data_IF_896908242824
#
_entry.id   IF_896908242824
#
_cell.length_a   1.000
_cell.length_b   1.000
_cell.length_c   1.000
_cell.angle_alpha   90.00
_cell.angle_beta   90.00
_cell.angle_gamma   90.00
#
_symmetry.space_group_name_H-M   'P 1'
#
loop_
_entity.id
_entity.type
_entity.pdbx_description
1 polymer ?
#
# COMPACT_ATOMS: atom_id res chain seq x y z
N UNK A 1 4.05 -23.03 -11.96
CA UNK A 1 4.90 -21.54 -11.67
C UNK A 1 5.41 -21.66 -10.15
N UNK A 2 6.30 -21.95 -9.72
CA UNK A 2 6.90 -22.04 -8.49
C UNK A 2 6.21 -20.80 -7.22
N UNK A 3 5.71 -20.88 -6.11
CA UNK A 3 5.21 -20.45 -5.33
C UNK A 3 6.38 -18.98 -4.65
N UNK A 4 5.82 -18.04 -4.14
CA UNK A 4 6.84 -17.08 -3.93
C UNK A 4 7.77 -17.49 -3.03
N UNK A 5 9.55 -17.44 -3.42
CA UNK A 5 10.60 -18.00 -2.50
C UNK A 5 11.23 -17.13 -1.77
N UNK A 6 10.77 -16.61 -0.17
CA UNK A 6 11.57 -15.82 0.41
C UNK A 6 13.38 -16.16 0.87
N UNK A 7 13.79 -14.45 0.47
CA UNK A 7 15.11 -15.04 0.51
C UNK A 7 16.18 -13.86 1.31
N UNK A 8 17.18 -13.83 1.58
CA UNK A 8 17.78 -12.51 1.97
C UNK A 8 18.33 -11.60 1.06
N UNK A 9 17.32 -10.83 0.84
CA UNK A 9 17.55 -9.45 0.08
C UNK A 9 17.30 -7.93 0.99
N UNK A 10 18.32 -7.05 0.23
CA UNK A 10 18.02 -5.83 0.57
C UNK A 10 17.11 -4.83 -0.26
N UNK A 11 16.66 -4.22 0.99
CA UNK A 11 15.80 -2.94 -0.37
C UNK A 11 16.25 -1.79 -1.14
N UNK A 12 15.92 -2.21 -2.41
CA UNK A 12 16.64 -1.53 -3.75
C UNK A 12 16.69 0.13 -3.50
N UNK A 13 15.84 0.79 -2.69
CA UNK A 13 16.29 1.73 -2.60
C UNK A 13 17.14 2.12 -1.13
N UNK A 14 17.19 1.32 -0.05
CA UNK A 14 17.96 1.10 1.08
C UNK A 14 19.21 2.41 0.80
N UNK A 15 19.34 3.34 1.53
CA UNK A 15 20.39 4.50 1.46
C UNK A 15 21.25 4.00 2.63
N UNK A 16 21.11 3.48 3.57
CA UNK A 16 22.13 2.62 4.23
C UNK A 16 22.65 1.17 4.33
N UNK A 17 22.34 0.54 3.50
CA UNK A 17 22.63 -0.57 3.10
C UNK A 17 23.96 -0.49 1.46
N UNK A 18 25.27 -0.96 1.78
CA UNK A 18 26.07 -0.67 0.42
C UNK A 18 25.65 -1.53 -0.28
N UNK A 19 25.09 -2.76 -0.25
CA UNK A 19 24.60 -3.70 -1.41
C UNK A 19 22.73 -3.40 -2.05
N UNK A 20 22.60 -2.16 -1.60
CA UNK A 20 21.49 -1.81 -2.47
C UNK A 20 21.76 -1.45 -3.86
N UNK A 21 20.73 -1.55 -4.51
CA UNK A 21 20.76 -0.58 -5.72
C UNK A 21 20.76 0.84 -6.00
N UNK A 22 20.60 1.46 -4.96
CA UNK A 22 21.02 2.73 -5.07
C UNK A 22 22.18 3.47 -4.61
N UNK A 23 22.79 2.21 -3.68
CA UNK A 23 24.38 3.01 -3.36
C UNK A 23 25.21 2.15 -4.38
N UNK A 24 24.95 1.24 -5.15
CA UNK A 24 25.84 0.70 -6.32
C UNK A 24 25.42 1.78 -7.92
N UNK A 25 24.27 2.73 -7.65
CA UNK A 25 24.00 3.55 -8.49
C UNK A 25 24.69 4.68 -8.93
N UNK A 26 25.42 5.36 -10.17
CA UNK A 26 26.16 6.18 -10.60
C UNK A 26 24.92 7.71 -10.60
N UNK A 27 23.28 7.14 -9.91
CA UNK A 27 22.71 8.39 -9.94
C UNK A 27 22.20 8.41 -8.54
N UNK A 28 22.84 7.79 -7.38
CA UNK A 28 22.81 8.08 -6.07
C UNK A 28 22.33 9.65 -5.76
N UNK A 29 23.32 10.25 -6.21
CA UNK A 29 23.44 11.81 -5.98
C UNK A 29 22.16 12.31 -6.66
N UNK A 30 21.17 11.91 -7.53
CA UNK A 30 20.02 12.51 -7.87
C UNK A 30 18.57 12.39 -6.82
N UNK A 31 18.81 11.03 -6.17
CA UNK A 31 18.32 10.19 -4.99
C UNK A 31 18.51 11.36 -3.51
N UNK A 32 19.64 11.46 -3.14
CA UNK A 32 19.58 12.87 -2.39
C UNK A 32 19.62 13.69 -2.70
N UNK A 33 19.55 14.67 -4.13
CA UNK A 33 19.39 15.94 -4.21
C UNK A 33 17.49 16.04 -4.22
N UNK A 34 16.90 14.98 -4.40
CA UNK A 34 15.09 14.89 -4.71
C UNK A 34 14.91 15.36 -2.91
N UNK A 35 15.54 14.33 -1.87
CA UNK A 35 15.75 14.78 -0.79
C UNK A 35 15.95 15.97 -0.44
N UNK A 36 17.20 16.59 -0.74
CA UNK A 36 17.11 17.82 -0.07
C UNK A 36 16.13 19.26 -0.54
N UNK A 37 15.81 18.43 -1.93
CA UNK A 37 14.41 19.57 -2.35
C UNK A 37 13.53 19.65 -1.33
N UNK A 38 13.08 18.19 -0.95
CA UNK A 38 11.63 18.37 -0.50
C UNK A 38 12.24 18.88 1.04
N UNK A 39 13.00 18.30 1.67
CA UNK A 39 13.51 19.01 3.06
C UNK A 39 13.93 20.43 3.03
N UNK A 40 14.20 21.28 1.75
CA UNK A 40 14.58 22.48 1.46
C UNK A 40 12.95 23.06 1.23
N UNK A 41 11.93 22.52 0.71
CA UNK A 41 10.50 22.84 0.89
C UNK A 41 10.17 22.56 2.08
N UNK A 42 9.95 22.18 3.05
CA UNK A 42 9.49 22.22 4.54
C UNK A 42 10.12 22.83 5.09
N UNK A 43 12.00 23.28 5.16
CA UNK A 43 12.91 23.97 5.99
C UNK A 43 11.81 25.88 5.47
N UNK A 44 11.44 26.04 4.26
CA UNK A 44 10.69 27.43 3.49
C UNK A 44 9.77 27.68 4.26
N UNK A 45 8.80 26.56 4.62
CA UNK A 45 7.44 26.85 5.12
C UNK A 45 7.58 27.05 6.79
N UNK A 46 9.14 26.33 7.33
CA UNK A 46 9.10 26.38 8.85
C UNK A 46 9.40 27.85 9.04
N UNK A 47 10.80 28.20 8.66
CA UNK A 47 11.58 29.44 8.42
C UNK A 47 10.34 30.98 7.98
N UNK A 48 9.20 30.81 7.45
CA UNK A 48 8.05 31.62 7.14
C UNK A 48 7.00 31.28 8.21
N UNK A 49 6.78 30.50 8.84
CA UNK A 49 5.93 30.30 10.07
C UNK A 49 4.65 29.88 9.13
N UNK A 50 4.45 29.16 8.18
CA UNK A 50 3.42 28.86 7.20
C UNK A 50 3.21 27.44 7.80
N UNK A 51 4.09 26.71 8.05
CA UNK A 51 3.95 25.36 8.04
C UNK A 51 2.66 25.01 9.10
N UNK A 52 2.40 25.37 10.30
CA UNK A 52 1.57 25.53 11.14
C UNK A 52 0.01 25.99 10.74
N UNK A 53 0.10 26.88 10.01
CA UNK A 53 -0.79 27.75 9.53
C UNK A 53 -1.32 26.60 8.46
N UNK A 54 -0.87 26.12 7.45
CA UNK A 54 -1.34 25.54 6.48
C UNK A 54 -2.09 23.76 6.78
N UNK A 55 -1.19 23.24 7.96
CA UNK A 55 -1.80 21.70 8.30
C UNK A 55 -2.75 22.06 9.13
N UNK A 56 -2.60 23.23 10.12
CA UNK A 56 -3.98 23.90 10.47
C UNK A 56 -5.28 24.12 9.76
N UNK A 57 -5.33 24.64 8.99
CA UNK A 57 -6.52 24.80 7.70
C UNK A 57 -6.86 23.73 7.18
N UNK A 58 -6.18 22.60 6.96
CA UNK A 58 -6.61 21.12 6.20
C UNK A 58 -7.84 20.62 6.90
N UNK A 59 -8.72 20.45 6.34
CA UNK A 59 -9.66 19.66 6.37
C UNK A 59 -9.58 18.53 6.83
N UNK A 60 -8.40 17.79 5.81
CA UNK A 60 -8.27 16.06 6.03
C UNK A 60 -7.27 15.96 7.01
N UNK A 61 -6.00 17.25 7.17
CA UNK A 61 -5.64 16.95 8.83
C UNK A 61 -5.41 16.83 9.71
N UNK A 62 -7.02 17.77 9.90
CA UNK A 62 -7.75 18.09 10.89
C UNK A 62 -8.91 16.78 11.55
N UNK A 63 -9.29 15.73 10.19
CA UNK A 63 -9.83 14.49 10.50
C UNK A 63 -8.53 13.75 10.90
N UNK A 64 -7.26 13.60 10.39
CA UNK A 64 -6.36 12.81 10.90
C UNK A 64 -6.29 12.98 12.11
N UNK A 65 -5.88 14.46 12.64
CA UNK A 65 -5.97 14.73 13.96
C UNK A 65 -6.72 14.13 15.25
N UNK A 66 -8.10 14.63 14.93
CA UNK A 66 -9.11 14.67 15.39
C UNK A 66 -9.63 12.54 15.40
N UNK A 67 -9.52 11.89 14.00
CA UNK A 67 -9.86 9.98 14.49
C UNK A 67 -8.49 9.71 14.51
N UNK A 68 -7.13 10.47 14.74
CA UNK A 68 -5.87 9.36 15.23
C UNK A 68 -5.90 8.49 16.11
N UNK A 69 -7.01 8.64 17.07
CA UNK A 69 -6.75 7.49 18.20
C UNK A 69 -7.29 6.76 17.65
N UNK A 70 -8.87 6.83 16.80
CA UNK A 70 -9.70 5.81 16.36
C UNK A 70 -8.76 4.71 15.67
N UNK A 71 -7.62 5.22 14.86
CA UNK A 71 -6.96 4.61 14.01
C UNK A 71 -5.82 3.93 14.37
N UNK A 72 -5.21 4.35 15.51
CA UNK A 72 -4.36 3.39 16.35
C UNK A 72 -5.31 2.55 17.29
N UNK A 73 -6.03 2.45 17.69
CA UNK A 73 -6.62 1.60 18.22
C UNK A 73 -7.67 0.69 17.34
N UNK A 74 -7.78 0.86 16.17
CA UNK A 74 -7.87 0.28 14.83
C UNK A 74 -7.11 -0.43 14.76
N UNK A 75 -5.55 -0.08 14.28
CA UNK A 75 -4.52 -0.70 14.71
C UNK A 75 -4.73 -1.90 15.31
N UNK A 76 -4.04 -1.89 16.60
CA UNK A 76 -4.22 -2.80 17.61
C UNK A 76 -5.50 -3.55 17.21
N UNK A 77 -6.65 -3.14 17.46
CA UNK A 77 -7.71 -3.93 17.09
C UNK A 77 -7.59 -5.21 15.83
N UNK A 78 -6.99 -4.20 14.51
CA UNK A 78 -6.27 -5.42 13.83
C UNK A 78 -5.62 -6.54 13.72
N UNK A 79 -5.08 -6.25 14.80
CA UNK A 79 -3.93 -7.28 15.13
C UNK A 79 -4.06 -8.34 16.27
N UNK A 80 -5.44 -7.48 17.15
CA UNK A 80 -6.17 -8.75 17.86
C UNK A 80 -6.99 -9.37 17.65
N UNK A 81 -7.95 -9.28 16.26
CA UNK A 81 -8.62 -10.14 15.81
C UNK A 81 -8.32 -11.48 15.30
N UNK A 82 -7.20 -11.63 14.96
CA UNK A 82 -6.63 -12.51 14.28
C UNK A 82 -6.28 -13.36 14.63
N UNK A 83 -6.41 -13.75 16.21
CA UNK A 83 -5.91 -14.33 17.73
C UNK A 83 -7.75 -15.21 17.49
N UNK A 84 -8.97 -14.55 16.90
CA UNK A 84 -10.46 -15.14 17.01
C UNK A 84 -10.02 -16.81 15.63
N UNK A 85 -9.26 -16.07 14.67
CA UNK A 85 -9.00 -17.03 13.86
C UNK A 85 -7.94 -18.22 14.42
N UNK A 86 -7.13 -17.53 15.27
CA UNK A 86 -5.78 -18.63 15.90
C UNK A 86 -5.97 -19.63 16.71
N UNK A 87 -7.47 -19.03 17.57
CA UNK A 87 -7.53 -20.73 18.74
C UNK A 87 -9.08 -21.11 17.84
N UNK A 88 -9.59 -20.86 16.92
CA UNK A 88 -10.56 -21.53 16.47
C UNK A 88 -9.58 -22.66 15.43
N UNK A 89 -9.05 -22.05 15.21
CA UNK A 89 -7.74 -22.80 14.68
C UNK A 89 -7.12 -24.14 15.32
N UNK A 90 -6.40 -23.67 16.49
CA UNK A 90 -6.64 -24.59 17.65
C UNK A 90 -7.18 -25.34 18.30
N UNK A 91 -8.36 -25.49 18.58
CA UNK A 91 -9.47 -26.09 18.65
C UNK A 91 -10.47 -26.65 17.73
N UNK A 92 -9.38 -26.51 16.50
CA UNK A 92 -10.13 -27.15 15.60
C UNK A 92 -11.92 -26.95 15.57
N UNK A 93 -12.02 -25.47 15.03
CA UNK A 93 -13.62 -24.89 14.66
C UNK A 93 -13.50 -24.57 13.30
N UNK A 94 -14.09 -25.66 12.52
CA UNK A 94 -13.87 -25.07 10.98
C UNK A 94 -15.06 -24.08 10.81
N UNK A 95 -15.78 -24.24 11.62
CA UNK A 95 -17.37 -23.00 11.07
C UNK A 95 -16.88 -21.67 11.37
N UNK A 96 -16.03 -21.83 12.62
CA UNK A 96 -15.98 -20.40 13.62
C UNK A 96 -15.06 -19.53 12.70
N UNK A 97 -13.92 -20.12 12.34
CA UNK A 97 -12.43 -19.85 11.14
C UNK A 97 -13.35 -19.34 10.20
N UNK A 98 -14.68 -19.99 8.68
CA UNK A 98 -15.10 -18.76 8.33
C UNK A 98 -15.92 -18.12 8.56
N UNK A 99 -16.42 -17.63 9.57
CA UNK A 99 -17.02 -16.56 10.39
C UNK A 99 -16.04 -16.08 10.78
N UNK A 100 -15.17 -16.52 11.11
CA UNK A 100 -13.73 -14.89 11.85
C UNK A 100 -13.13 -14.46 10.48
N UNK A 101 -12.84 -15.14 9.42
CA UNK A 101 -12.00 -14.57 8.49
C UNK A 101 -12.68 -13.76 7.47
N UNK A 102 -13.96 -13.51 7.79
CA UNK A 102 -15.13 -12.88 7.46
C UNK A 102 -15.45 -11.64 7.81
N UNK A 103 -15.33 -10.92 9.26
CA UNK A 103 -15.48 -10.27 10.00
C UNK A 103 -15.04 -9.26 9.93
N UNK A 104 -13.91 -8.75 9.45
CA UNK A 104 -12.71 -7.62 9.23
C UNK A 104 -13.74 -6.84 8.39
N UNK A 105 -14.39 -7.66 7.69
CA UNK A 105 -15.18 -7.05 5.82
C UNK A 105 -16.73 -6.38 6.27
N UNK A 106 -16.81 -6.70 7.64
CA UNK A 106 -18.64 -6.19 8.50
C UNK A 106 -18.04 -5.31 9.38
N UNK A 107 -17.03 -5.45 10.54
CA UNK A 107 -16.78 -4.49 11.22
C UNK A 107 -15.94 -3.21 10.54
N UNK A 108 -14.76 -3.19 9.74
CA UNK A 108 -13.76 -2.26 9.30
C UNK A 108 -14.90 -1.01 8.73
N UNK A 109 -16.09 -1.75 7.79
CA UNK A 109 -17.22 -0.77 7.03
C UNK A 109 -17.66 -0.14 8.07
N UNK A 110 -18.45 -0.92 9.33
CA UNK A 110 -19.37 -0.43 9.60
C UNK A 110 -18.35 0.41 11.16
N UNK A 111 -17.25 0.24 11.62
CA UNK A 111 -16.48 0.99 12.43
C UNK A 111 -16.23 2.79 11.58
N UNK A 112 -15.82 2.44 9.99
CA UNK A 112 -15.91 3.56 9.39
C UNK A 112 -17.06 4.61 9.37
N UNK A 113 -18.05 4.08 9.34
CA UNK A 113 -19.31 4.81 8.82
C UNK A 113 -20.08 5.37 10.21
N UNK A 114 -19.79 4.46 11.35
CA UNK A 114 -20.67 4.89 12.66
C UNK A 114 -19.95 5.90 13.25
N UNK A 115 -18.47 6.29 13.20
CA UNK A 115 -17.29 6.95 13.76
C UNK A 115 -17.00 8.36 12.99
N UNK A 116 -17.57 8.35 11.22
CA UNK A 116 -17.43 9.16 10.43
C UNK A 116 -16.42 9.70 10.25
N UNK A 117 -15.08 8.47 10.50
CA UNK A 117 -13.56 8.44 10.18
C UNK A 117 -13.61 9.42 8.82
N UNK A 118 -12.70 10.48 8.60
CA UNK A 118 -12.10 11.14 7.42
C UNK A 118 -11.72 10.04 6.58
N UNK A 119 -11.68 10.44 5.30
CA UNK A 119 -10.84 10.32 4.42
C UNK A 119 -9.84 9.04 4.22
N UNK A 120 -8.57 9.41 4.95
CA UNK A 120 -7.42 9.17 5.29
C UNK A 120 -7.74 7.91 6.77
N UNK A 121 -8.49 8.33 7.93
CA UNK A 121 -8.16 6.99 8.64
C UNK A 121 -9.31 6.20 8.39
N UNK A 122 -10.07 6.43 7.53
CA UNK A 122 -11.29 5.46 6.65
C UNK A 122 -9.95 4.11 5.84
N UNK A 123 -9.75 4.99 4.90
CA UNK A 123 -8.60 4.01 3.97
C UNK A 123 -7.25 3.21 4.75
N UNK A 124 -7.08 3.97 5.49
CA UNK A 124 -6.17 3.54 6.70
C UNK A 124 -6.55 2.33 7.33
N UNK A 125 -7.90 2.22 7.89
CA UNK A 125 -8.28 1.14 8.65
C UNK A 125 -8.90 -0.03 7.73
N UNK A 126 -9.20 0.46 6.89
CA UNK A 126 -10.15 -0.61 5.44
C UNK A 126 -8.54 -1.16 5.06
N UNK A 127 -7.07 -0.70 4.65
CA UNK A 127 -6.42 -1.46 4.28
C UNK A 127 -5.42 -2.14 5.64
N UNK A 128 -5.36 -1.52 6.82
CA UNK A 128 -5.33 -2.28 7.95
C UNK A 128 -6.19 -3.91 7.90
N UNK A 129 -7.51 -4.06 7.72
CA UNK A 129 -8.25 -5.04 7.30
C UNK A 129 -8.12 -6.20 6.56
N UNK A 130 -7.76 -5.61 4.93
CA UNK A 130 -7.29 -5.91 4.05
C UNK A 130 -6.25 -6.84 4.49
N UNK A 131 -5.03 -6.10 5.20
CA UNK A 131 -4.11 -6.61 5.34
C UNK A 131 -4.17 -8.15 6.72
N UNK A 132 -4.79 -7.69 7.53
CA UNK A 132 -5.09 -8.79 8.18
C UNK A 132 -6.09 -10.13 7.84
N UNK A 133 -7.10 -9.75 6.93
CA UNK A 133 -7.54 -10.83 5.88
C UNK A 133 -6.66 -11.52 5.27
N UNK A 134 -5.72 -10.99 4.58
CA UNK A 134 -4.57 -11.85 3.47
C UNK A 134 -3.48 -12.84 4.51
N UNK A 135 -3.17 -11.86 5.70
CA UNK A 135 -1.84 -13.12 6.76
C UNK A 135 -3.00 -14.14 7.19
N UNK A 136 -4.69 -13.63 7.53
CA UNK A 136 -4.91 -14.66 8.17
C UNK A 136 -5.30 -16.41 7.20
N UNK A 137 -5.71 -15.34 5.79
CA UNK A 137 -6.27 -16.62 4.67
C UNK A 137 -4.60 -17.38 4.51
N UNK A 138 -3.43 -16.57 4.80
CA UNK A 138 -2.22 -17.49 4.22
C UNK A 138 -2.36 -17.84 5.43
N UNK A 139 -1.81 -18.06 6.23
CA UNK A 139 -1.74 -18.73 7.62
C UNK A 139 -2.25 -19.87 8.08
N UNK A 140 -3.71 -20.12 7.42
CA UNK A 140 -4.47 -20.91 7.70
C UNK A 140 -4.18 -21.80 6.76
N UNK A 141 -4.08 -21.65 4.86
CA UNK A 141 -3.74 -22.51 3.90
C UNK A 141 -2.18 -23.24 4.35
N UNK A 142 -1.43 -22.54 4.94
CA UNK A 142 -0.14 -23.29 4.84
C UNK A 142 0.56 -23.75 6.61
N UNK A 143 -0.26 -23.32 7.57
CA UNK A 143 -0.08 -23.46 8.63
C UNK A 143 -1.01 -24.99 9.15
N UNK A 144 -0.54 -26.44 8.73
CA UNK A 144 -1.04 -27.25 9.27
C UNK A 144 -1.25 -27.52 10.77
N UNK A 145 -0.39 -27.33 11.47
CA UNK A 145 -0.72 -27.33 12.76
C UNK A 145 -0.48 -25.97 13.50
N UNK A 146 -1.02 -25.43 14.72
CA UNK A 146 -1.05 -24.38 15.42
C UNK A 146 0.20 -23.57 15.71
N UNK A 147 1.09 -22.90 15.23
CA UNK A 147 2.23 -22.63 15.90
C UNK A 147 2.22 -21.75 17.27
N UNK A 148 3.22 -21.27 18.05
CA UNK A 148 3.27 -20.64 19.21
C UNK A 148 2.49 -19.12 18.84
N UNK A 149 1.66 -18.61 20.45
CA UNK A 149 1.10 -17.53 20.10
C UNK A 149 1.98 -16.11 19.97
N UNK A 150 3.19 -16.33 20.32
CA UNK A 150 4.41 -15.60 20.19
C UNK A 150 5.05 -15.77 18.55
N UNK A 151 5.24 -17.01 18.55
CA UNK A 151 5.28 -16.46 16.72
C UNK A 151 4.18 -16.38 15.66
N UNK A 152 2.85 -16.23 16.05
CA UNK A 152 1.92 -15.84 15.66
C UNK A 152 2.03 -14.23 15.50
N UNK A 153 2.00 -13.78 16.77
CA UNK A 153 2.13 -12.51 17.24
C UNK A 153 2.94 -11.87 16.05
N UNK A 154 4.38 -12.26 16.13
CA UNK A 154 5.63 -11.95 15.05
C UNK A 154 4.99 -11.61 13.82
N UNK A 155 4.69 -13.35 13.27
CA UNK A 155 4.29 -12.85 12.14
C UNK A 155 3.04 -11.84 11.58
N UNK A 156 2.51 -11.57 12.78
CA UNK A 156 1.47 -10.76 12.12
C UNK A 156 1.83 -9.37 11.82
N UNK A 157 3.11 -8.76 12.37
CA UNK A 157 4.16 -7.83 12.90
C UNK A 157 4.70 -7.74 11.26
N UNK A 158 5.41 -8.52 10.96
CA UNK A 158 6.32 -9.08 9.96
C UNK A 158 5.76 -8.49 8.82
N UNK A 159 6.47 -7.53 8.12
CA UNK A 159 5.69 -7.24 6.39
C UNK A 159 5.88 -8.21 5.30
N UNK A 160 4.94 -9.29 5.51
CA UNK A 160 5.33 -10.60 5.48
C UNK A 160 3.53 -10.49 4.75
N UNK A 161 2.88 -11.14 3.47
CA UNK A 161 1.29 -11.48 3.11
C UNK A 161 1.23 -13.18 3.44
N UNK A 162 2.32 -13.79 3.15
CA UNK A 162 2.48 -15.47 2.58
C UNK A 162 3.38 -15.81 3.96
N UNK A 163 2.35 -16.46 4.75
CA UNK A 163 2.70 -17.19 5.78
C UNK A 163 3.60 -18.40 5.30
N UNK A 164 4.97 -17.90 5.93
CA UNK A 164 5.78 -19.78 6.10
C UNK A 164 6.31 -19.82 7.51
N UNK A 165 6.98 -20.85 7.44
CA UNK A 165 7.32 -21.82 8.86
C UNK A 165 8.75 -20.89 9.20
N UNK A 166 9.51 -20.81 8.27
CA UNK A 166 10.53 -20.50 8.24
C UNK A 166 10.99 -19.41 7.17
N UNK A 167 11.00 -17.98 7.89
CA UNK A 167 11.71 -16.78 7.10
C UNK A 167 12.83 -16.41 6.97
N UNK A 168 13.92 -15.97 6.29
CA UNK A 168 15.04 -15.41 6.33
C UNK A 168 15.15 -14.48 7.23
N UNK A 169 16.17 -14.62 8.32
CA UNK A 169 16.20 -13.81 9.88
C UNK A 169 17.56 -12.90 9.62
N UNK A 170 17.54 -11.60 9.85
CA UNK A 170 18.56 -11.24 10.47
C UNK A 170 19.41 -11.59 11.32
N UNK A 171 20.73 -11.12 11.86
CA UNK A 171 21.68 -11.76 13.08
C UNK A 171 21.32 -10.34 14.12
N UNK A 172 21.04 -9.08 13.99
CA UNK A 172 20.65 -8.22 14.79
C UNK A 172 19.95 -6.97 14.26
N UNK A 173 19.26 -6.67 15.21
CA UNK A 173 18.46 -4.83 14.93
C UNK A 173 19.76 -3.99 15.12
N UNK A 174 19.52 -3.30 14.13
CA UNK A 174 20.60 -2.15 13.90
C UNK A 174 19.52 -1.26 14.05
N UNK A 175 19.94 -0.41 15.45
CA UNK A 175 19.00 0.67 16.04
C UNK A 175 19.14 2.24 15.24
N UNK A 176 20.01 2.22 15.04
CA UNK A 176 20.56 3.35 13.95
C UNK A 176 20.02 3.86 12.75
N UNK A 177 19.56 2.37 12.29
CA UNK A 177 18.67 2.15 11.42
C UNK A 177 17.46 2.62 11.25
N UNK A 178 16.94 2.07 12.48
CA UNK A 178 15.83 1.89 12.65
C UNK A 178 15.18 3.36 13.55
N UNK A 179 16.30 4.63 14.15
CA UNK A 179 15.87 6.25 14.57
C UNK A 179 16.23 6.77 12.65
N UNK A 180 16.97 6.17 12.05
CA UNK A 180 16.30 6.90 10.36
C UNK A 180 15.63 6.30 10.02
N UNK A 181 15.05 5.58 9.77
CA UNK A 181 13.93 5.08 9.22
C UNK A 181 12.49 5.60 9.78
N UNK A 182 12.91 5.95 11.46
CA UNK A 182 11.72 6.36 12.18
C UNK A 182 11.51 8.08 11.59
N UNK A 183 12.86 8.64 11.36
CA UNK A 183 13.03 10.25 10.78
C UNK A 183 12.22 10.14 9.46
N UNK A 184 12.61 9.21 8.70
CA UNK A 184 12.12 9.85 7.09
C UNK A 184 10.95 9.01 7.20
N UNK A 185 10.00 8.18 8.23
CA UNK A 185 8.93 8.39 8.42
C UNK A 185 7.65 9.49 8.75
N UNK A 186 8.79 10.45 9.62
CA UNK A 186 8.14 11.63 9.86
C UNK A 186 8.02 12.94 8.98
N UNK A 187 9.13 12.56 8.15
CA UNK A 187 9.21 13.43 7.13
C UNK A 187 8.93 13.44 5.50
N UNK A 188 8.30 12.29 5.69
CA UNK A 188 7.74 11.79 4.20
C UNK A 188 5.85 12.13 4.64
N UNK A 189 5.65 12.05 6.19
CA UNK A 189 3.94 11.85 6.65
C UNK A 189 4.19 13.69 6.59
N UNK A 190 4.87 14.12 7.12
CA UNK A 190 4.92 15.91 6.89
C UNK A 190 4.69 16.31 5.72
N UNK A 191 5.68 15.89 4.69
CA UNK A 191 5.92 15.85 3.47
C UNK A 191 4.11 15.87 2.45
N UNK A 192 3.56 14.65 2.91
CA UNK A 192 2.57 13.96 2.27
C UNK A 192 1.38 14.85 2.63
N UNK A 193 1.11 15.10 3.95
CA UNK A 193 0.19 16.19 4.45
C UNK A 193 0.59 17.45 4.10
N UNK A 194 1.57 18.45 3.47
CA UNK A 194 1.86 19.66 3.20
C UNK A 194 1.48 19.62 1.93
N UNK A 195 1.67 18.46 1.12
CA UNK A 195 1.16 18.13 -0.11
C UNK A 195 -0.35 17.99 -0.55
N UNK A 196 -0.63 17.60 0.61
CA UNK A 196 -2.45 17.64 0.53
C UNK A 196 -2.86 18.98 0.99
N UNK A 197 -2.60 19.47 1.81
CA UNK A 197 -2.99 21.16 2.46
C UNK A 197 -2.58 21.74 1.64
N UNK A 198 -1.77 22.09 1.01
CA UNK A 198 -1.47 23.14 0.09
C UNK A 198 -1.70 23.16 -1.51
N UNK A 199 -1.74 21.97 -2.26
CA UNK A 199 -1.83 21.51 -3.11
C UNK A 199 -3.25 20.63 -4.13
N UNK A 200 -3.06 19.97 -3.05
CA UNK A 200 -4.46 18.65 -3.67
C UNK A 200 -6.29 19.41 -2.86
N UNK A 201 -6.13 19.62 -1.65
CA UNK A 201 -7.01 20.24 -1.52
C UNK A 201 -7.33 21.52 -1.87
N UNK A 202 -6.53 22.79 -2.47
CA UNK A 202 -7.05 23.74 -2.70
C UNK A 202 -7.60 23.67 -4.13
N UNK A 203 -6.96 22.48 -4.64
CA UNK A 203 -7.65 22.12 -6.74
C UNK A 203 -8.66 21.33 -6.60
N UNK A 204 -9.40 21.31 -5.74
CA UNK A 204 -10.21 20.14 -5.28
C UNK A 204 -11.36 21.36 -4.77
N UNK A 205 -11.31 22.37 -4.11
CA UNK A 205 -12.10 22.97 -3.74
C UNK A 205 -12.55 24.24 -4.34
N UNK A 206 -11.33 24.65 -5.40
CA UNK A 206 -11.06 25.63 -5.59
C UNK A 206 -12.05 26.47 -7.40
N UNK A 207 -12.71 24.72 -7.69
CA UNK A 207 -13.20 25.01 -9.16
C UNK A 207 -14.42 23.41 -8.92
N UNK A 208 -15.09 23.82 -9.86
CA UNK A 208 -16.07 22.32 -9.78
C UNK A 208 -16.24 22.17 -11.67
N UNK A 209 -15.09 22.37 -12.43
CA UNK A 209 -15.04 22.28 -13.50
C UNK A 209 -14.39 20.95 -13.42
N UNK A 210 -14.07 19.74 -13.92
CA UNK A 210 -14.09 18.58 -13.96
C UNK A 210 -12.58 18.63 -14.52
N UNK A 211 -12.50 19.07 -15.56
CA UNK A 211 -11.73 19.00 -16.91
C UNK A 211 -9.95 19.64 -16.03
N UNK A 212 -10.62 21.00 -15.72
CA UNK A 212 -9.87 21.80 -14.97
C UNK A 212 -9.56 21.02 -13.66
N UNK A 213 -10.06 20.63 -12.66
CA UNK A 213 -9.91 20.00 -11.97
C UNK A 213 -8.44 18.69 -11.58
N UNK A 214 -9.30 18.15 -13.08
CA UNK A 214 -8.18 16.93 -13.21
C UNK A 214 -6.98 17.10 -13.85
N UNK A 215 -6.67 18.48 -14.43
CA UNK A 215 -5.65 18.77 -14.78
C UNK A 215 -4.54 19.17 -13.75
N UNK A 216 -5.54 20.31 -12.70
CA UNK A 216 -4.74 20.70 -11.98
C UNK A 216 -3.85 19.92 -10.40
N UNK A 217 -4.66 18.18 -10.28
CA UNK A 217 -4.44 17.71 -9.64
C UNK A 217 -3.27 16.36 -10.32
N UNK A 218 -3.04 16.57 -11.51
CA UNK A 218 -2.09 15.91 -12.27
C UNK A 218 -0.67 15.27 -11.51
N UNK A 219 -0.05 16.79 -11.24
CA UNK A 219 1.76 16.86 -10.10
C UNK A 219 1.27 16.33 -8.81
N UNK A 220 0.30 17.38 -8.20
CA UNK A 220 0.02 17.19 -6.76
C UNK A 220 -0.12 15.82 -6.14
N UNK A 221 -1.23 15.00 -6.93
CA UNK A 221 -1.83 13.35 -6.43
C UNK A 221 -0.10 12.17 -7.05
N UNK A 222 0.23 13.04 -8.44
CA UNK A 222 1.25 11.80 -8.58
C UNK A 222 2.39 12.23 -7.52
N UNK A 223 2.90 13.25 -6.85
CA UNK A 223 3.89 13.92 -6.06
C UNK A 223 3.57 13.25 -5.03
N UNK A 224 2.72 13.20 -4.26
CA UNK A 224 2.11 12.30 -3.26
C UNK A 224 1.73 11.33 -3.13
N UNK A 225 1.71 10.75 -4.60
CA UNK A 225 1.89 9.25 -5.01
C UNK A 225 3.05 8.46 -4.40
N UNK A 226 3.91 9.24 -5.02
CA UNK A 226 5.18 8.99 -4.72
C UNK A 226 5.58 9.39 -3.42
N UNK A 227 5.84 10.11 -2.90
CA UNK A 227 5.92 10.20 -1.44
C UNK A 227 4.76 9.27 -0.31
N UNK A 228 3.89 8.75 -0.94
CA UNK A 228 3.67 7.79 -0.17
C UNK A 228 3.94 6.26 -0.69
N UNK A 229 4.42 5.87 -1.34
CA UNK A 229 5.59 4.88 -1.87
C UNK A 229 6.87 4.70 -0.97
N UNK A 230 7.16 5.98 -0.64
CA UNK A 230 8.71 6.31 0.21
C UNK A 230 8.43 5.81 1.50
N UNK A 231 6.90 6.40 2.02
CA UNK A 231 6.52 6.46 3.33
C UNK A 231 6.24 4.77 3.64
N UNK A 232 5.51 4.22 2.66
CA UNK A 232 5.16 2.87 2.69
C UNK A 232 6.16 1.92 2.84
N UNK A 233 6.71 1.77 1.65
CA UNK A 233 7.56 0.60 1.19
C UNK A 233 8.94 0.70 1.63
N UNK A 234 9.66 1.87 1.31
CA UNK A 234 10.82 2.14 1.60
C UNK A 234 11.25 2.06 3.04
N UNK A 235 10.25 2.94 4.10
CA UNK A 235 10.46 3.23 5.47
C UNK A 235 9.59 2.48 6.35
N UNK A 236 8.46 2.27 6.58
CA UNK A 236 7.54 1.59 7.11
C UNK A 236 7.61 -0.04 7.42
N UNK A 237 7.71 -0.55 6.05
CA UNK A 237 7.84 -1.74 6.19
C UNK A 237 9.24 -2.30 5.93
N UNK A 238 10.72 -1.50 5.85
CA UNK A 238 11.71 -1.81 6.07
C UNK A 238 12.15 -1.77 7.50
N UNK A 239 11.41 -0.62 8.13
CA UNK A 239 11.31 -0.36 9.58
C UNK A 239 10.58 -1.83 10.51
N UNK A 240 9.01 -2.56 10.30
CA UNK A 240 8.89 -3.57 10.37
C UNK A 240 9.78 -5.07 10.02
N UNK A 241 10.29 -4.70 8.95
CA UNK A 241 11.18 -5.93 8.81
C UNK A 241 12.67 -5.74 10.07
N UNK A 242 13.21 -4.94 10.16
CA UNK A 242 14.07 -4.40 10.90
C UNK A 242 13.76 -5.02 12.45
N UNK A 243 12.70 -4.88 13.34
CA UNK A 243 12.58 -5.17 14.81
C UNK A 243 11.46 -6.26 14.49
N UNK A 244 11.33 -7.23 13.17
CA UNK A 244 10.72 -9.04 13.45
C UNK A 244 12.40 -9.30 12.80
N UNK A 245 13.26 -9.03 12.34
CA UNK A 245 14.36 -9.64 12.30
C UNK A 245 14.58 -10.26 10.84
N UNK A 246 13.33 -9.69 9.95
CA UNK A 246 12.86 -10.15 8.65
C UNK A 246 14.05 -10.10 7.53
N UNK A 247 14.63 -11.03 6.85
CA UNK A 247 15.52 -10.84 5.85
C UNK A 247 15.48 -10.48 4.47
N UNK A 248 14.29 -10.35 3.89
CA UNK A 248 13.67 -10.52 2.77
C UNK A 248 12.88 -8.73 2.57
N UNK A 249 13.96 -8.05 1.77
CA UNK A 249 13.44 -6.72 1.97
C UNK A 249 13.07 -5.99 0.78
N UNK A 250 12.75 -7.15 -0.27
CA UNK A 250 12.24 -6.69 -1.53
C UNK A 250 10.76 -6.84 -1.67
N UNK A 251 10.61 -5.64 -0.97
CA UNK A 251 9.12 -4.86 -1.33
C UNK A 251 8.46 -4.55 -2.46
N UNK A 252 9.26 -4.22 -3.30
CA UNK A 252 8.97 -3.87 -4.49
C UNK A 252 10.51 -4.12 -5.43
N UNK A 253 9.99 -3.51 -6.44
CA UNK A 253 11.19 -3.86 -8.07
C UNK A 253 11.39 -2.71 -8.49
N UNK A 254 12.02 -2.39 -9.54
CA UNK A 254 12.34 -0.84 -10.33
C UNK A 254 11.23 -0.42 -11.12
N UNK A 255 9.69 -0.55 -10.19
CA UNK A 255 8.03 -0.28 -10.95
C UNK A 255 8.64 0.47 -12.43
N UNK A 256 9.38 1.72 -11.56
CA UNK A 256 9.99 3.49 -12.14
C UNK A 256 9.74 2.97 -13.81
N UNK A 257 10.86 2.06 -13.96
CA UNK A 257 11.26 1.25 -15.69
C UNK A 257 10.23 0.36 -16.29
N UNK A 258 8.59 0.17 -15.48
CA UNK A 258 8.09 -0.91 -15.95
C UNK A 258 7.43 -0.47 -17.42
N UNK A 259 7.23 -1.16 -18.65
CA UNK A 259 7.32 -0.80 -19.75
C UNK A 259 5.40 -0.84 -20.16
N UNK A 260 4.91 -1.65 -19.23
CA UNK A 260 3.61 -1.94 -19.39
C UNK A 260 2.96 -2.06 -17.65
N UNK A 261 1.77 -2.16 -17.95
CA UNK A 261 1.03 -1.97 -16.41
C UNK A 261 1.33 -3.73 -16.41
N UNK A 262 1.11 -4.43 -16.86
CA UNK A 262 2.00 -5.64 -16.43
C UNK A 262 2.63 -6.05 -15.43
N UNK A 263 4.07 -5.00 -15.97
CA UNK A 263 5.00 -5.14 -15.27
C UNK A 263 5.06 -4.81 -13.80
N UNK A 264 4.26 -3.64 -14.06
CA UNK A 264 4.11 -2.69 -12.79
C UNK A 264 3.51 -2.98 -11.64
N UNK A 265 2.34 -3.75 -11.92
CA UNK A 265 1.43 -4.23 -11.18
C UNK A 265 2.25 -5.73 -10.38
N UNK A 266 3.25 -6.04 -11.12
CA UNK A 266 4.00 -6.92 -10.51
C UNK A 266 5.35 -6.36 -9.35
N UNK A 267 5.50 -5.16 -10.18
CA UNK A 267 6.80 -4.56 -9.48
C UNK A 267 6.74 -3.53 -8.13
N UNK A 268 5.27 -2.93 -8.25
CA UNK A 268 5.36 -2.09 -7.56
C UNK A 268 5.30 -2.19 -5.60
N UNK A 269 4.40 -3.83 -5.48
CA UNK A 269 4.04 -3.87 -4.24
C UNK A 269 3.73 -5.21 -4.43
N UNK A 270 4.93 -5.80 -4.26
CA UNK A 270 5.64 -7.06 -4.51
C UNK A 270 4.91 -8.10 -2.92
N UNK A 271 4.72 -7.70 -1.92
CA UNK A 271 4.06 -8.22 -1.17
C UNK A 271 2.83 -8.97 -1.20
N UNK A 272 1.81 -8.14 -1.99
CA UNK A 272 0.71 -7.80 -2.12
C UNK A 272 0.54 -8.83 -3.45
N UNK A 273 1.49 -8.69 -4.53
CA UNK A 273 1.72 -9.39 -5.78
C UNK A 273 2.17 -11.09 -5.34
N UNK A 274 2.82 -11.13 -4.05
CA UNK A 274 3.22 -12.54 -3.39
C UNK A 274 2.18 -13.58 -3.39
N UNK A 275 0.97 -12.27 -2.63
CA UNK A 275 -0.12 -13.02 -2.03
C UNK A 275 -0.87 -13.48 -2.98
N UNK A 276 -1.24 -12.40 -4.13
CA UNK A 276 -2.67 -12.57 -5.14
C UNK A 276 -2.21 -13.59 -6.03
N UNK A 277 -0.60 -13.74 -6.33
CA UNK A 277 -0.14 -14.87 -6.80
C UNK A 277 -0.20 -16.41 -6.54
N UNK A 278 0.23 -16.52 -5.13
CA UNK A 278 0.00 -17.75 -4.30
C UNK A 278 -1.54 -18.12 -4.23
N UNK A 279 -2.28 -17.59 -3.66
CA UNK A 279 -3.72 -16.90 -3.23
C UNK A 279 -4.59 -17.39 -3.92
N UNK A 280 -4.65 -16.90 -4.83
CA UNK A 280 -5.33 -16.62 -6.07
C UNK A 280 -4.93 -17.26 -7.35
N UNK A 281 -4.09 -16.38 -7.75
CA UNK A 281 -3.68 -16.81 -9.19
C UNK A 281 -3.68 -18.50 -9.27
N UNK A 282 -2.52 -18.90 -8.70
CA UNK A 282 -2.25 -20.26 -8.57
C UNK A 282 -3.09 -21.40 -7.95
N UNK A 283 -4.25 -20.62 -7.48
CA UNK A 283 -5.14 -21.55 -6.78
C UNK A 283 -6.50 -21.73 -8.28
N UNK A 284 -6.39 -20.24 -8.54
CA UNK A 284 -7.48 -20.65 -9.94
C UNK A 284 -7.22 -21.60 -11.04
N UNK A 285 -5.54 -21.52 -11.20
CA UNK A 285 -5.13 -23.25 -11.85
C UNK A 285 -4.59 -23.94 -11.51
N UNK A 286 -4.81 -24.63 -10.25
CA UNK A 286 -5.43 -25.75 -9.96
C UNK A 286 -6.70 -26.40 -9.98
N UNK A 287 -7.38 -25.17 -10.05
CA UNK A 287 -9.36 -25.57 -10.37
C UNK A 287 -9.00 -25.59 -12.09
N UNK A 288 -7.76 -25.37 -12.77
CA UNK A 288 -7.91 -25.44 -14.06
C UNK A 288 -8.95 -24.58 -14.79
N UNK A 289 -8.81 -23.18 -14.31
CA UNK A 289 -9.43 -22.09 -15.03
C UNK A 289 -8.19 -21.70 -15.81
N UNK A 290 -8.55 -21.13 -17.19
CA UNK A 290 -7.88 -20.55 -18.14
C UNK A 290 -7.05 -19.43 -17.73
N UNK A 291 -5.49 -19.56 -18.27
CA UNK A 291 -4.56 -18.61 -18.03
C UNK A 291 -4.79 -16.98 -17.55
N UNK A 292 -5.84 -16.53 -19.45
CA UNK A 292 -6.45 -15.25 -18.89
C UNK A 292 -7.52 -14.98 -18.29
N UNK A 293 -8.51 -15.94 -18.00
CA UNK A 293 -9.89 -15.57 -17.23
C UNK A 293 -8.66 -15.94 -15.52
N UNK A 294 -8.07 -16.43 -15.40
CA UNK A 294 -6.82 -16.28 -13.80
C UNK A 294 -6.74 -15.04 -13.72
N UNK A 295 -5.86 -14.53 -14.74
CA UNK A 295 -5.30 -13.65 -14.56
C UNK A 295 -6.49 -12.17 -14.38
N UNK A 296 -7.77 -11.97 -15.27
CA UNK A 296 -8.62 -11.27 -14.97
C UNK A 296 -9.37 -11.26 -13.65
N UNK A 297 -9.42 -12.71 -13.18
CA UNK A 297 -10.34 -12.74 -11.76
C UNK A 297 -9.02 -12.22 -10.30
N UNK A 298 -8.35 -12.57 -10.55
CA UNK A 298 -7.14 -12.38 -9.63
C UNK A 298 -7.30 -10.78 -9.93
N UNK A 299 -6.74 -9.99 -11.01
CA UNK A 299 -7.11 -8.59 -11.21
C UNK A 299 -8.32 -7.88 -10.14
N UNK A 300 -9.90 -8.54 -10.52
CA UNK A 300 -10.82 -8.45 -10.55
C UNK A 300 -11.20 -8.51 -8.68
N UNK A 301 -10.59 -9.44 -8.16
CA UNK A 301 -10.02 -9.73 -6.60
C UNK A 301 -9.45 -8.46 -6.11
N UNK A 302 -8.57 -8.45 -6.98
CA UNK A 302 -7.85 -7.29 -6.08
C UNK A 302 -8.47 -5.88 -6.13
N UNK A 303 -9.44 -5.29 -7.33
CA UNK A 303 -10.27 -4.47 -7.71
C UNK A 303 -11.32 -3.66 -6.51
N UNK A 304 -12.01 -5.23 -6.45
CA UNK A 304 -12.50 -5.13 -5.65
C UNK A 304 -12.72 -4.72 -4.12
N UNK A 305 -10.64 -5.23 -3.76
CA UNK A 305 -10.89 -4.86 -2.26
C UNK A 305 -10.24 -3.46 -2.07
N UNK A 306 -9.42 -2.85 -3.35
CA UNK A 306 -9.68 -1.48 -3.46
C UNK A 306 -10.88 -0.49 -3.09
N UNK A 307 -11.88 -0.87 -4.56
CA UNK A 307 -13.18 -0.35 -3.81
C UNK A 307 -14.01 -0.74 -2.37
N UNK A 308 -14.33 -1.91 -1.91
CA UNK A 308 -14.59 -2.21 -0.44
C UNK A 308 -14.01 -1.29 0.71
N UNK A 309 -12.53 -0.11 0.59
CA UNK A 309 -11.86 0.58 1.02
C UNK A 309 -12.60 2.03 0.78
N UNK A 310 -12.65 2.11 -0.69
CA UNK A 310 -13.31 3.17 -0.52
C UNK A 310 -14.79 4.00 -0.70
N UNK A 311 -15.60 2.33 -0.62
CA UNK A 311 -16.95 2.66 -0.41
C UNK A 311 -17.05 3.00 1.11
N UNK A 312 -16.30 2.31 2.30
CA UNK A 312 -15.93 2.58 3.42
C UNK A 312 -15.80 3.91 3.77
N UNK A 313 -14.81 4.41 3.60
CA UNK A 313 -13.95 5.47 3.57
C UNK A 313 -14.60 6.81 2.79
N UNK A 314 -15.74 6.83 1.59
CA UNK A 314 -16.20 7.77 0.83
C UNK A 314 -17.68 7.92 1.18
N UNK A 315 -18.36 6.63 1.87
CA UNK A 315 -19.58 6.39 2.28
C UNK A 315 -20.36 6.55 1.19
N UNK A 316 -19.81 5.59 0.10
CA UNK A 316 -20.45 6.14 -0.83
C UNK A 316 -20.47 5.07 -1.87
N UNK A 317 -21.23 4.30 -2.55
CA UNK A 317 -21.07 3.16 -3.66
C UNK A 317 -20.91 3.82 -5.11
N UNK A 318 -19.62 3.82 -5.39
CA UNK A 318 -19.70 4.58 -6.53
C UNK A 318 -18.79 3.43 -7.74
N UNK A 319 -18.93 2.21 -7.80
CA UNK A 319 -17.50 1.32 -8.48
C UNK A 319 -17.19 1.94 -9.45
N UNK A 320 -16.47 3.16 -9.52
CA UNK A 320 -15.44 3.67 -10.76
C UNK A 320 -14.27 3.35 -10.78
N UNK A 321 -13.28 2.94 -9.68
CA UNK A 321 -12.07 2.49 -9.11
C UNK A 321 -11.76 0.80 -9.76
N UNK A 322 -13.09 0.19 -9.53
CA UNK A 322 -13.14 -1.26 -9.84
C UNK A 322 -13.16 -1.29 -11.27
N UNK A 323 -14.27 -0.10 -12.26
CA UNK A 323 -13.90 -0.61 -13.39
C UNK A 323 -13.18 0.15 -14.03
N UNK A 324 -12.31 1.38 -13.83
CA UNK A 324 -10.86 1.62 -14.24
C UNK A 324 -10.15 0.68 -14.10
N UNK A 325 -9.76 0.10 -13.40
CA UNK A 325 -9.10 -0.95 -12.81
C UNK A 325 -8.97 -2.48 -13.83
N UNK A 326 -10.49 -2.72 -13.93
CA UNK A 326 -10.78 -4.33 -14.66
C UNK A 326 -10.55 -3.63 -16.16
N UNK A 327 -10.37 -2.14 -16.96
CA UNK A 327 -10.44 -1.84 -17.78
C UNK A 327 -9.07 -1.64 -18.37
N UNK A 328 -8.17 -1.55 -17.50
CA UNK A 328 -6.55 -1.91 -17.63
C UNK A 328 -6.40 -3.08 -18.00
N UNK A 329 -7.22 -4.47 -17.76
CA UNK A 329 -6.82 -6.08 -18.56
C UNK A 329 -7.07 -5.53 -20.57
N UNK A 330 -8.01 -5.44 -21.01
CA UNK A 330 -7.66 -5.24 -22.22
C UNK A 330 -7.06 -4.10 -22.51
N UNK A 331 -6.57 -2.87 -22.32
CA UNK A 331 -5.90 -1.93 -22.61
C UNK A 331 -4.24 -2.67 -22.23
N UNK A 332 -3.84 -3.62 -21.39
CA UNK A 332 -2.84 -3.92 -21.47
C UNK A 332 -2.47 -4.91 -22.38
N UNK A 333 -3.58 -5.58 -22.61
CA UNK A 333 -3.58 -6.88 -23.95
C UNK A 333 -3.21 -6.01 -25.43
N UNK A 334 -4.35 -4.79 -25.59
CA UNK A 334 -4.09 -4.39 -26.85
C UNK A 334 -2.35 -3.93 -26.81
N UNK A 335 -1.69 -3.27 -25.99
CA UNK A 335 -0.67 -2.42 -25.82
C UNK A 335 0.81 -3.29 -25.59
N UNK A 336 0.80 -4.71 -25.79
CA UNK A 336 1.41 -5.48 -25.21
C UNK A 336 2.66 -5.56 -26.48
N UNK A 337 2.34 -4.84 -27.77
CA UNK A 337 3.34 -4.38 -28.42
C UNK A 337 4.43 -3.20 -28.45
N UNK A 338 4.32 -2.27 -27.17
CA UNK A 338 4.86 -1.82 -26.53
C UNK A 338 6.14 -1.96 -25.13
N UNK A 339 5.59 -3.50 -25.30
CA UNK A 339 6.79 -3.90 -23.92
C UNK A 339 7.93 -3.78 -24.37
N UNK A 340 9.26 -3.12 -23.28
CA UNK A 340 10.37 -2.92 -23.78
C UNK A 340 10.49 -1.94 -24.53
N UNK A 341 9.98 -1.43 -24.86
CA UNK A 341 10.41 0.06 -25.98
C UNK A 341 10.31 1.22 -25.11
N UNK A 342 10.85 2.34 -25.55
CA UNK A 342 10.90 3.47 -24.83
C UNK A 342 9.52 4.31 -24.86
N UNK A 343 8.46 4.25 -25.90
CA UNK A 343 7.19 4.42 -25.97
C UNK A 343 6.27 3.99 -24.97
N UNK A 344 6.52 2.06 -24.62
CA UNK A 344 5.57 1.91 -23.61
C UNK A 344 5.76 2.49 -22.46
N UNK A 345 7.44 3.11 -22.17
CA UNK A 345 7.28 3.44 -20.61
C UNK A 345 6.86 5.01 -20.44
N UNK A 346 6.89 5.72 -21.71
CA UNK A 346 6.60 7.31 -21.88
C UNK A 346 4.64 6.89 -21.59
N UNK A 347 4.27 6.09 -22.22
CA UNK A 347 2.69 5.62 -22.01
C UNK A 347 2.86 5.12 -20.87
N UNK A 348 3.59 4.52 -20.25
CA UNK A 348 2.88 4.29 -18.41
C UNK A 348 2.95 4.90 -17.47
N UNK A 349 4.26 6.30 -17.75
CA UNK A 349 4.52 7.05 -17.01
C UNK A 349 3.19 8.04 -17.35
N UNK A 350 2.62 8.53 -18.84
CA UNK A 350 1.70 9.58 -18.83
C UNK A 350 0.10 8.77 -18.09
N UNK A 351 -0.35 7.47 -18.55
CA UNK A 351 -0.98 6.73 -17.83
C UNK A 351 -1.16 6.60 -16.32
N UNK A 352 -0.18 7.19 -16.07
CA UNK A 352 0.10 6.64 -14.12
C UNK A 352 -0.20 8.37 -13.84
N UNK A 353 0.50 8.80 -14.27
CA UNK A 353 0.30 10.59 -14.27
C UNK A 353 -1.06 10.83 -14.04
N UNK A 354 -2.44 10.77 -15.37
CA UNK A 354 -3.52 10.69 -15.24
C UNK A 354 -4.48 9.66 -14.74
N UNK A 355 -4.35 8.63 -14.85
CA UNK A 355 -5.25 7.71 -13.69
C UNK A 355 -5.66 8.13 -12.85
N UNK A 356 -5.02 8.43 -11.52
CA UNK A 356 -5.23 8.75 -10.21
C UNK A 356 -5.86 9.95 -10.06
N UNK A 357 -5.18 10.59 -11.23
CA UNK A 357 -6.24 12.42 -10.82
C UNK A 357 -7.49 12.30 -11.54
N UNK A 358 -7.85 11.13 -12.90
CA UNK A 358 -9.06 11.22 -12.95
C UNK A 358 -10.00 10.27 -12.23
N UNK A 359 -9.30 9.29 -11.31
CA UNK A 359 -10.30 8.42 -10.32
C UNK A 359 -10.25 9.70 -8.87
N UNK A 360 -9.53 9.83 -8.66
CA UNK A 360 -9.90 11.30 -7.62
C UNK A 360 -10.85 12.13 -8.08
N UNK A 361 -10.72 12.75 -9.27
CA UNK A 361 -12.11 14.21 -9.89
C UNK A 361 -13.35 13.65 -9.94
N UNK A 362 -13.54 12.57 -9.96
CA UNK A 362 -14.71 11.35 -10.15
C UNK A 362 -15.19 11.24 -8.93
N UNK A 363 -14.57 10.80 -7.79
CA UNK A 363 -15.18 10.26 -6.76
C UNK A 363 -15.49 11.53 -5.70
N UNK A 364 -14.61 13.00 -6.10
CA UNK A 364 -15.09 13.95 -5.31
C UNK A 364 -15.98 14.64 -5.52
N UNK A 365 -16.87 15.26 -6.98
CA UNK A 365 -17.67 15.13 -7.95
C UNK A 365 -18.51 14.99 -7.32
N UNK A 366 -18.99 13.51 -7.19
CA UNK A 366 -20.43 12.15 -7.09
C UNK A 366 -20.50 12.07 -5.38
#
# INVERSE_FOLDING_TARGET
MKPYTYQHRVSQLDDMDDHSVLSKSKMHGFYYYAHMLGIYYLLELIYFNQLGTILANSPTIQAVKRDGILMIIWAIYSFTYPYTVYFSHLYGKKMLLTLFISLPFVIFPWFTIKYQLGFIPGAFVGAMACIGFMKEVSYLKHCKKPIGLWEFFIYMITPALVFYHDYPKTKKIRLVYCFAKLFNIAYFDILGAVIIAKHIEPSIIGTSDQILQTILLLFPLTAFWIVLFFLTFENILNLLAEITYFGDREFYHDWWNATTFEEFNAKWNTVVYAFLHTHVYLQLQEWKVPRVWSKVLTFAFSALLHEIILIAALRQFTPFMTFIMLLQVPVMMALRFLKNTRIGLIYFWFSLLHGVPIIVSYYVLV
#
